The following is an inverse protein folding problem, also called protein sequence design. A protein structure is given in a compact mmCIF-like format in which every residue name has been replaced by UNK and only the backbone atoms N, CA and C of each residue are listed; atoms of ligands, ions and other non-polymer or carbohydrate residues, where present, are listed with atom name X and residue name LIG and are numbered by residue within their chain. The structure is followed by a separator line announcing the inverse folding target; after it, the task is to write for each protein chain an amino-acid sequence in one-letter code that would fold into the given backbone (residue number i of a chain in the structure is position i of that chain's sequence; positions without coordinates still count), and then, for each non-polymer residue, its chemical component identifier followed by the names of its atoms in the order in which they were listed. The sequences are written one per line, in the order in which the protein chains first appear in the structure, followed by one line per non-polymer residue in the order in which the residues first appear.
data_IF_936033334501
#
_entry.id   IF_936033334501
#
_cell.length_a   1.000
_cell.length_b   1.000
_cell.length_c   1.000
_cell.angle_alpha   90.00
_cell.angle_beta   90.00
_cell.angle_gamma   90.00
#
_symmetry.space_group_name_H-M   'P 1'
#
loop_
_entity.id
_entity.type
_entity.pdbx_description
1 polymer ?
#
# COMPACT_ATOMS: atom_id res chain seq x y z
N UNK A 1 -19.78 20.92 26.63
CA UNK A 1 -19.74 19.72 27.18
C UNK A 1 -19.97 18.69 26.27
N UNK A 2 -18.45 17.48 26.36
CA UNK A 2 -18.59 16.86 25.25
C UNK A 2 -19.42 16.01 25.80
N UNK A 3 -20.22 15.52 24.23
CA UNK A 3 -21.05 14.43 24.11
C UNK A 3 -20.50 13.03 24.67
N UNK A 4 -20.51 12.45 25.94
CA UNK A 4 -20.35 11.02 26.62
C UNK A 4 -20.88 10.15 25.48
N UNK A 5 -20.49 9.91 23.64
CA UNK A 5 -20.20 8.68 22.94
C UNK A 5 -19.38 7.98 23.43
N UNK A 6 -20.58 6.78 23.27
CA UNK A 6 -19.24 5.45 23.82
C UNK A 6 -18.23 5.53 22.65
N UNK A 7 -17.66 4.58 23.61
CA UNK A 7 -16.04 4.75 22.71
C UNK A 7 -16.52 4.16 21.70
N UNK A 8 -15.44 4.09 20.52
CA UNK A 8 -14.90 3.63 18.98
C UNK A 8 -15.40 2.25 18.97
N UNK A 9 -16.31 1.76 18.23
CA UNK A 9 -16.01 -0.02 18.27
C UNK A 9 -14.92 -0.30 17.94
N UNK A 10 -14.36 -1.79 18.64
CA UNK A 10 -13.38 -2.22 18.27
C UNK A 10 -12.86 -3.14 16.86
N UNK A 11 -11.65 -2.67 15.89
CA UNK A 11 -11.64 -3.12 14.69
C UNK A 11 -12.08 -4.70 14.35
N UNK A 12 -12.83 -4.90 13.12
CA UNK A 12 -13.48 -6.39 12.77
C UNK A 12 -12.11 -6.91 12.07
N UNK A 13 -11.71 -8.04 12.19
CA UNK A 13 -10.78 -8.86 11.61
C UNK A 13 -11.72 -9.52 10.42
N UNK A 14 -10.93 -9.28 9.38
CA UNK A 14 -11.74 -9.51 7.66
C UNK A 14 -11.06 -10.66 7.54
N UNK A 15 -12.16 -11.70 7.82
CA UNK A 15 -11.67 -13.27 6.94
C UNK A 15 -10.66 -13.17 5.44
N UNK A 16 -9.66 -14.32 5.26
CA UNK A 16 -8.96 -14.19 4.01
C UNK A 16 -10.33 -14.23 2.92
N UNK A 17 -11.25 -15.02 2.71
CA UNK A 17 -11.90 -14.73 1.63
C UNK A 17 -12.72 -13.50 1.22
N UNK A 18 -12.42 -13.05 2.20
CA UNK A 18 -13.19 -11.16 2.23
C UNK A 18 -11.84 -10.24 1.88
N UNK A 19 -10.78 -10.64 2.27
CA UNK A 19 -9.38 -9.28 1.89
C UNK A 19 -9.69 -9.00 0.91
N UNK A 20 -9.91 -10.09 -0.43
CA UNK A 20 -9.94 -9.13 -1.86
C UNK A 20 -11.09 -8.21 -2.06
N UNK A 21 -12.60 -9.18 -1.74
CA UNK A 21 -13.35 -8.42 -2.22
C UNK A 21 -13.69 -7.21 -1.32
N UNK A 22 -13.43 -7.31 -0.21
CA UNK A 22 -13.67 -5.95 1.29
C UNK A 22 -12.30 -4.56 -0.24
N UNK A 23 -11.58 -5.51 -0.32
CA UNK A 23 -10.46 -4.27 -0.92
C UNK A 23 -10.94 -3.43 -3.08
N UNK A 24 -11.32 -4.74 -3.29
CA UNK A 24 -11.80 -4.00 -4.46
C UNK A 24 -13.38 -3.27 -4.58
N UNK A 25 -14.15 -3.53 -3.07
CA UNK A 25 -15.20 -2.53 -3.08
C UNK A 25 -14.97 -0.82 -2.19
N UNK A 26 -13.82 -0.89 -1.64
CA UNK A 26 -13.41 -0.10 -1.55
C UNK A 26 -12.27 0.69 -2.96
N UNK A 27 -11.57 0.20 -3.66
CA UNK A 27 -11.45 0.84 -4.82
C UNK A 27 -11.95 1.10 -5.26
N UNK A 28 -13.09 0.59 -5.60
CA UNK A 28 -14.87 0.85 -6.71
C UNK A 28 -15.08 2.70 -6.01
N UNK A 29 -14.95 2.49 -4.49
CA UNK A 29 -15.87 3.78 -3.89
C UNK A 29 -14.70 4.94 -4.17
N UNK A 30 -13.36 4.59 -4.22
CA UNK A 30 -12.67 5.84 -4.32
C UNK A 30 -12.52 5.90 -5.92
N UNK A 31 -12.73 5.31 -6.92
CA UNK A 31 -12.84 5.48 -8.27
C UNK A 31 -14.11 6.53 -8.33
N UNK A 32 -15.51 6.00 -7.83
CA UNK A 32 -16.27 6.95 -8.28
C UNK A 32 -16.48 8.20 -7.61
N UNK A 33 -15.78 8.37 -6.21
CA UNK A 33 -15.50 10.17 -5.73
C UNK A 33 -14.56 10.58 -6.68
N UNK A 34 -13.22 9.83 -7.13
CA UNK A 34 -12.62 10.67 -8.56
C UNK A 34 -13.20 11.07 -9.69
N UNK A 35 -14.08 9.88 -10.04
CA UNK A 35 -14.80 10.28 -11.26
C UNK A 35 -16.25 11.00 -11.13
N UNK A 36 -16.56 11.46 -9.76
CA UNK A 36 -17.14 11.97 -9.17
C UNK A 36 -17.18 13.43 -9.37
N UNK A 37 -15.39 14.17 -8.63
CA UNK A 37 -14.87 15.54 -8.93
C UNK A 37 -15.02 15.25 -9.97
N UNK A 38 -13.99 14.85 -11.07
CA UNK A 38 -13.98 15.25 -12.55
C UNK A 38 -15.31 15.62 -13.07
N UNK A 39 -16.04 14.57 -12.98
CA UNK A 39 -17.62 15.10 -13.78
C UNK A 39 -18.16 16.68 -12.97
N UNK A 40 -18.22 16.81 -11.95
CA UNK A 40 -18.61 17.82 -11.26
C UNK A 40 -17.95 19.40 -11.09
N UNK A 41 -16.24 18.99 -10.93
CA UNK A 41 -16.28 20.00 -10.47
C UNK A 41 -15.89 20.80 -11.79
N UNK A 42 -16.09 22.31 -11.71
CA UNK A 42 -16.25 23.45 -12.53
C UNK A 42 -14.50 24.00 -12.64
N UNK A 43 -13.29 23.49 -13.73
CA UNK A 43 -12.20 23.86 -13.01
C UNK A 43 -12.11 25.65 -13.17
N UNK A 44 -12.96 26.64 -13.04
CA UNK A 44 -13.13 28.10 -12.80
C UNK A 44 -13.83 28.20 -11.55
N UNK A 45 -14.11 27.24 -10.98
CA UNK A 45 -14.82 26.85 -9.33
C UNK A 45 -14.60 25.81 -8.58
N UNK A 46 -12.70 25.46 -8.73
CA UNK A 46 -12.35 24.53 -8.03
C UNK A 46 -11.62 25.10 -6.41
N UNK A 47 -12.50 24.45 -5.53
CA UNK A 47 -11.95 24.29 -4.31
C UNK A 47 -11.46 23.55 -3.34
N UNK A 48 -10.55 23.56 -2.10
CA UNK A 48 -10.70 22.61 -1.09
C UNK A 48 -11.86 21.35 -1.06
N UNK A 49 -13.24 22.00 -1.04
CA UNK A 49 -14.31 21.40 -0.20
C UNK A 49 -15.05 20.49 -1.62
N UNK A 50 -14.38 20.87 -2.50
CA UNK A 50 -14.81 20.14 -3.83
C UNK A 50 -14.07 19.20 -4.51
N UNK A 51 -12.80 19.32 -4.52
CA UNK A 51 -11.60 18.32 -4.86
C UNK A 51 -11.16 17.71 -3.87
N UNK A 52 -10.91 18.23 -2.34
CA UNK A 52 -9.76 17.90 -1.94
C UNK A 52 -10.60 17.53 -0.87
N UNK A 53 -11.11 18.06 -0.23
CA UNK A 53 -11.88 17.50 0.86
C UNK A 53 -13.30 15.94 0.12
N UNK A 54 -13.50 16.09 -0.82
CA UNK A 54 -13.85 14.13 -0.83
C UNK A 54 -13.04 12.87 -1.37
N UNK A 55 -11.74 13.46 -1.41
CA UNK A 55 -10.73 12.47 -1.39
C UNK A 55 -10.49 12.45 -0.13
N UNK A 56 -10.05 13.14 0.99
CA UNK A 56 -10.27 12.85 2.36
C UNK A 56 -11.08 12.61 3.21
N UNK A 57 -12.61 12.40 2.60
CA UNK A 57 -13.28 11.78 3.30
C UNK A 57 -14.04 10.46 2.88
N UNK A 58 -13.21 9.75 1.99
CA UNK A 58 -13.26 8.61 1.40
C UNK A 58 -11.96 7.54 1.90
N UNK A 59 -10.68 8.45 2.36
CA UNK A 59 -9.48 7.72 2.97
C UNK A 59 -9.99 7.95 4.54
N UNK A 60 -10.85 8.49 5.66
CA UNK A 60 -11.16 8.78 6.61
C UNK A 60 -12.22 7.04 6.68
N UNK A 61 -12.90 7.16 5.77
CA UNK A 61 -14.12 6.26 5.89
C UNK A 61 -13.78 4.71 5.61
N UNK A 62 -12.73 4.64 5.09
CA UNK A 62 -12.03 3.22 4.40
C UNK A 62 -10.53 2.73 5.01
N UNK A 63 -9.91 3.57 5.52
CA UNK A 63 -8.19 3.56 6.93
C UNK A 63 -8.11 2.65 7.32
N UNK A 64 -9.56 2.52 7.90
CA UNK A 64 -9.09 1.25 9.00
C UNK A 64 -9.80 -0.47 8.48
N UNK A 65 -10.63 -0.36 7.35
CA UNK A 65 -10.45 -1.86 6.65
C UNK A 65 -9.42 -2.21 5.33
N UNK A 66 -8.77 -1.26 5.49
CA UNK A 66 -7.54 -0.84 4.45
C UNK A 66 -6.12 -1.44 5.22
N UNK A 67 -6.24 -0.70 6.61
CA UNK A 67 -5.25 -0.91 7.82
C UNK A 67 -5.07 -2.63 8.51
N UNK A 68 -6.45 -3.11 8.37
CA UNK A 68 -6.80 -4.68 9.03
C UNK A 68 -6.41 -5.66 8.06
N UNK A 69 -6.67 -5.12 6.05
CA UNK A 69 -6.18 -5.96 5.73
C UNK A 69 -4.64 -6.14 5.84
N UNK A 70 -4.03 -5.17 5.46
CA UNK A 70 -2.55 -4.55 5.06
C UNK A 70 -1.84 -5.43 6.85
N UNK A 71 -2.24 -5.45 7.86
CA UNK A 71 -2.33 -5.73 9.09
C UNK A 71 -1.87 -7.62 9.07
N UNK A 72 -2.88 -8.16 8.19
CA UNK A 72 -2.64 -9.29 8.33
C UNK A 72 -1.59 -10.32 7.55
N UNK A 73 -0.96 -9.70 6.31
CA UNK A 73 0.50 -10.15 5.77
C UNK A 73 1.30 -10.29 7.34
N UNK A 74 1.84 -10.17 8.04
CA UNK A 74 2.75 -9.81 8.86
C UNK A 74 2.41 -10.53 9.88
N UNK A 75 0.92 -10.35 10.97
CA UNK A 75 0.13 -11.18 11.75
C UNK A 75 -0.32 -12.77 12.02
N UNK A 76 -1.29 -12.32 10.84
CA UNK A 76 -1.92 -13.59 10.54
C UNK A 76 -0.94 -14.74 11.18
N UNK A 77 -1.71 -15.89 11.50
CA UNK A 77 -0.94 -17.21 11.45
C UNK A 77 -1.35 -18.12 10.44
N UNK A 78 -2.22 -18.06 9.40
CA UNK A 78 -3.05 -18.57 8.58
C UNK A 78 -2.25 -17.83 7.15
N UNK A 79 -1.75 -18.69 6.39
CA UNK A 79 -1.26 -18.57 4.94
C UNK A 79 -1.97 -17.79 4.29
N UNK A 80 -3.24 -18.36 3.98
CA UNK A 80 -4.07 -17.63 2.92
C UNK A 80 -4.45 -16.56 3.54
N UNK A 81 -4.72 -16.05 4.62
CA UNK A 81 -4.99 -14.59 5.29
C UNK A 81 -3.83 -13.71 4.60
N UNK A 82 -2.57 -14.10 5.09
CA UNK A 82 -1.03 -13.31 4.29
C UNK A 82 -1.09 -13.34 3.04
N UNK A 83 -1.81 -14.25 2.61
CA UNK A 83 -1.58 -14.19 0.44
C UNK A 83 -2.90 -13.20 0.15
N UNK A 84 -3.48 -13.16 0.45
CA UNK A 84 -4.56 -12.65 0.22
C UNK A 84 -4.29 -10.98 1.07
N UNK A 85 -4.37 -10.79 2.09
CA UNK A 85 -3.54 -9.64 2.44
C UNK A 85 -2.45 -9.10 1.59
N UNK A 86 -1.70 -9.72 0.84
CA UNK A 86 -0.84 -9.19 -0.25
C UNK A 86 -1.21 -8.95 -1.62
N UNK A 87 -2.08 -9.91 -2.26
CA UNK A 87 -2.55 -9.18 -3.08
C UNK A 87 -3.34 -8.17 -3.13
N UNK A 88 -4.59 -8.10 -1.69
CA UNK A 88 -5.04 -6.67 -1.51
C UNK A 88 -4.44 -5.73 -1.98
N UNK A 89 -3.55 -6.03 -1.10
CA UNK A 89 -2.50 -4.15 -0.73
C UNK A 89 -1.76 -3.99 -2.32
N UNK A 90 -1.56 -5.28 -3.04
CA UNK A 90 -1.42 -5.28 -4.21
C UNK A 90 -2.19 -3.87 -5.29
N UNK A 91 -3.72 -4.46 -5.75
CA UNK A 91 -4.46 -3.82 -6.28
C UNK A 91 -5.12 -2.42 -5.68
N UNK A 92 -4.85 -1.90 -4.15
CA UNK A 92 -4.84 -1.03 -3.57
C UNK A 92 -3.70 0.51 -4.35
N UNK A 93 -2.27 -0.65 -4.39
CA UNK A 93 -1.28 0.40 -4.74
C UNK A 93 -1.51 0.66 -6.15
N UNK A 94 -1.73 -0.14 -6.74
CA UNK A 94 -1.76 -0.04 -8.55
C UNK A 94 -2.82 0.70 -8.65
N UNK A 95 -4.04 0.94 -7.96
CA UNK A 95 -5.16 1.88 -8.02
C UNK A 95 -4.56 3.23 -7.85
N UNK A 96 -4.07 3.44 -6.75
CA UNK A 96 -3.05 4.45 -5.90
C UNK A 96 -2.38 5.14 -7.52
N UNK A 97 -1.72 4.12 -8.09
CA UNK A 97 -0.62 4.40 -9.06
C UNK A 97 -1.26 5.43 -10.38
N UNK A 98 -2.28 4.43 -10.78
CA UNK A 98 -3.13 4.76 -11.87
C UNK A 98 -3.59 5.89 -11.25
N UNK A 99 -4.19 6.68 -10.16
CA UNK A 99 -5.05 7.41 -9.78
C UNK A 99 -3.27 8.95 -9.80
N UNK A 100 -2.28 8.74 -9.37
CA UNK A 100 -1.32 9.43 -9.28
C UNK A 100 -0.81 9.49 -10.65
N UNK A 101 -0.86 8.89 -12.29
CA UNK A 101 -0.80 9.05 -13.43
C UNK A 101 -1.63 9.57 -13.75
N UNK A 102 -3.04 10.21 -13.24
CA UNK A 102 -3.81 11.39 -13.75
C UNK A 102 -3.32 12.03 -14.21
N UNK A 103 -3.07 13.04 -15.13
CA UNK A 103 -2.70 14.33 -15.16
C UNK A 103 -3.91 15.49 -15.14
N UNK A 104 -4.62 15.50 -15.25
CA UNK A 104 -6.12 16.01 -15.63
C UNK A 104 -6.51 16.38 -13.76
N UNK A 105 -6.39 15.57 -12.91
CA UNK A 105 -6.42 15.32 -11.85
C UNK A 105 -5.08 16.62 -11.02
N UNK A 106 -3.79 16.46 -11.46
CA UNK A 106 -2.96 17.58 -11.06
C UNK A 106 -3.08 18.71 -11.43
N UNK A 107 -4.21 18.68 -12.71
CA UNK A 107 -4.57 20.41 -13.07
C UNK A 107 -5.65 20.78 -11.46
N UNK A 108 -6.77 19.95 -11.73
CA UNK A 108 -7.32 20.39 -10.56
C UNK A 108 -6.47 20.64 -9.02
N UNK A 109 -5.60 19.85 -8.85
CA UNK A 109 -5.19 19.64 -7.74
C UNK A 109 -4.21 21.02 -7.43
N UNK A 110 -3.36 21.37 -8.58
CA UNK A 110 -2.88 22.93 -9.11
C UNK A 110 -3.93 24.38 -8.93
N UNK A 111 -4.78 23.98 -9.39
CA UNK A 111 -5.76 24.86 -8.96
C UNK A 111 -6.48 25.24 -8.05
N UNK A 112 -6.57 24.59 -7.10
CA UNK A 112 -7.14 24.47 -5.40
C UNK A 112 -5.78 25.32 -5.20
N UNK A 113 -4.49 24.89 -4.82
CA UNK A 113 -3.53 25.02 -4.63
C UNK A 113 -3.01 26.27 -4.78
N UNK A 114 -3.29 26.90 -5.90
CA UNK A 114 -3.23 28.40 -6.45
C UNK A 114 -4.10 29.24 -6.48
N UNK A 115 -5.19 29.06 -6.13
CA UNK A 115 -6.59 29.93 -5.86
C UNK A 115 -6.64 30.13 -4.71
N UNK A 116 -7.23 31.57 -4.79
CA UNK A 116 -7.33 32.45 -3.79
C UNK A 116 -8.18 31.83 -2.37
N UNK A 117 -8.84 30.82 -2.24
CA UNK A 117 -9.03 29.64 -1.23
C UNK A 117 -8.15 28.93 -0.39
N UNK A 118 -6.66 29.25 -0.85
CA UNK A 118 -5.70 28.13 -0.11
C UNK A 118 -5.03 28.95 0.95
N UNK A 119 -4.93 30.22 0.94
CA UNK A 119 -4.30 31.15 1.99
C UNK A 119 -5.51 31.46 3.35
N UNK A 120 -6.88 30.62 3.32
CA UNK A 120 -7.64 30.80 4.26
C UNK A 120 -7.91 29.69 4.88
N UNK A 121 -7.30 28.24 4.22
CA UNK A 121 -7.39 26.89 4.61
C UNK A 121 -6.96 27.06 6.20
N UNK A 122 -7.22 26.07 7.25
CA UNK A 122 -6.93 26.00 8.90
C UNK A 122 -5.44 25.22 8.32
N UNK A 123 -4.77 24.83 9.30
CA UNK A 123 -3.63 24.69 9.11
C UNK A 123 -3.36 23.25 8.24
N UNK A 124 -4.07 21.95 9.43
CA UNK A 124 -3.88 20.58 8.78
C UNK A 124 -4.54 20.68 7.25
N UNK A 125 -5.39 21.11 6.78
CA UNK A 125 -5.76 21.45 5.30
C UNK A 125 -5.02 22.10 4.53
N UNK A 126 -4.47 22.86 4.81
CA UNK A 126 -3.56 23.37 3.83
C UNK A 126 -2.21 22.54 4.05
N UNK A 127 -1.92 21.27 5.44
CA UNK A 127 -0.71 20.75 5.26
C UNK A 127 -1.10 19.96 4.34
N UNK A 128 -2.22 19.25 4.50
CA UNK A 128 -2.72 18.18 3.38
C UNK A 128 -2.53 18.22 2.01
N UNK A 129 -3.00 19.63 1.62
CA UNK A 129 -2.84 20.15 0.37
C UNK A 129 -1.67 20.46 -0.06
N UNK A 130 -0.42 20.38 0.91
CA UNK A 130 0.64 20.78 0.68
C UNK A 130 1.37 19.63 0.36
N UNK A 131 1.03 18.21 1.10
CA UNK A 131 1.69 17.04 1.03
C UNK A 131 1.21 16.14 -0.28
N UNK A 132 0.12 16.34 -0.76
CA UNK A 132 -0.68 15.79 -1.79
C UNK A 132 -0.24 16.68 -3.02
N UNK A 133 0.29 17.82 -3.33
CA UNK A 133 0.79 18.44 -4.30
C UNK A 133 2.12 18.50 -4.72
N UNK A 134 2.78 17.85 -3.34
CA UNK A 134 4.76 17.86 -3.55
C UNK A 134 4.45 16.15 -4.40
N UNK A 135 3.26 15.10 -3.65
CA UNK A 135 3.59 14.07 -4.17
C UNK A 135 3.15 13.97 -5.95
N UNK A 136 2.81 14.54 -6.53
CA UNK A 136 2.28 14.86 -8.08
C UNK A 136 3.87 15.36 -8.65
N UNK A 137 4.17 16.42 -7.94
CA UNK A 137 5.50 16.93 -8.43
C UNK A 137 6.75 15.79 -8.12
N UNK A 138 6.89 15.15 -6.57
CA UNK A 138 7.67 13.95 -7.22
C UNK A 138 7.20 12.94 -8.21
N UNK A 139 6.29 12.90 -8.92
CA UNK A 139 6.30 12.11 -10.41
C UNK A 139 6.54 12.90 -11.52
N UNK A 140 7.13 14.21 -11.33
CA UNK A 140 7.50 15.05 -12.84
C UNK A 140 6.39 15.98 -12.90
N UNK A 141 4.95 16.03 -12.25
CA UNK A 141 4.24 17.44 -12.80
C UNK A 141 5.17 18.46 -12.15
N UNK A 142 4.47 19.19 -13.46
CA UNK A 142 4.98 20.97 -13.25
C UNK A 142 5.99 21.13 -14.11
N UNK A 143 7.19 19.59 -13.39
CA UNK A 143 8.48 19.55 -14.04
C UNK A 143 8.89 19.08 -15.53
N UNK A 144 8.11 18.29 -15.60
CA UNK A 144 8.05 17.28 -17.04
C UNK A 144 7.27 17.46 -18.20
N UNK A 145 7.68 17.50 -19.44
CA UNK A 145 6.77 16.86 -20.36
C UNK A 145 5.59 16.08 -20.24
N UNK A 146 4.19 15.55 -20.42
CA UNK A 146 3.42 14.98 -20.21
C UNK A 146 3.88 13.63 -20.44
N UNK A 147 4.65 13.40 -21.80
CA UNK A 147 5.51 12.16 -22.32
C UNK A 147 6.65 11.40 -21.67
N UNK A 148 7.08 13.05 -21.07
CA UNK A 148 8.39 12.49 -19.98
C UNK A 148 7.69 12.21 -18.29
N UNK A 149 6.87 12.48 -18.35
CA UNK A 149 5.99 11.85 -16.70
C UNK A 149 5.71 10.47 -17.78
N UNK A 150 5.22 10.30 -18.26
CA UNK A 150 4.47 8.57 -18.56
C UNK A 150 5.69 7.69 -18.99
N UNK A 151 6.89 8.71 -19.28
CA UNK A 151 7.67 7.37 -19.27
C UNK A 151 8.79 7.31 -17.83
N UNK A 152 8.91 8.32 -17.08
CA UNK A 152 8.87 8.41 -15.69
C UNK A 152 8.63 7.53 -15.03
N UNK A 153 7.12 7.74 -15.24
CA UNK A 153 6.16 6.51 -14.24
C UNK A 153 6.38 5.08 -14.78
N UNK A 154 6.61 5.03 -16.17
CA UNK A 154 6.86 3.59 -16.61
C UNK A 154 7.91 2.60 -15.61
N UNK A 155 8.88 3.73 -15.83
CA UNK A 155 10.42 3.07 -16.03
C UNK A 155 9.83 2.91 -14.30
N UNK A 156 9.63 3.80 -13.20
CA UNK A 156 9.32 3.69 -11.73
C UNK A 156 8.86 2.33 -11.74
N UNK A 157 7.23 1.92 -12.19
CA UNK A 157 6.44 1.01 -11.49
C UNK A 157 7.43 -0.42 -12.29
N UNK A 158 8.37 -0.70 -13.52
CA UNK A 158 9.36 -1.88 -13.31
C UNK A 158 10.38 -1.43 -12.65
N UNK A 159 10.84 -0.76 -11.64
CA UNK A 159 11.73 -0.65 -11.25
C UNK A 159 11.31 -1.67 -9.70
N UNK A 160 9.93 -0.72 -9.39
CA UNK A 160 9.28 -1.65 -8.64
C UNK A 160 8.63 -2.96 -8.60
N UNK A 161 8.33 -3.21 -10.04
CA UNK A 161 7.99 -4.56 -10.61
C UNK A 161 9.33 -5.58 -9.98
N UNK A 162 10.30 -5.26 -10.33
CA UNK A 162 11.77 -5.99 -10.52
C UNK A 162 12.14 -6.01 -9.21
N UNK A 163 11.82 -4.98 -8.21
CA UNK A 163 12.07 -5.23 -6.53
C UNK A 163 11.02 -5.91 -6.15
N UNK A 164 9.94 -5.97 -6.10
CA UNK A 164 8.96 -6.96 -5.61
C UNK A 164 9.32 -9.05 -6.27
N UNK A 165 9.98 -9.32 -7.18
CA UNK A 165 10.22 -10.15 -8.04
C UNK A 165 11.38 -10.48 -7.14
N UNK A 166 12.47 -9.72 -6.78
CA UNK A 166 13.55 -10.07 -5.72
C UNK A 166 13.69 -10.59 -4.65
N UNK A 167 12.58 -9.53 -3.77
CA UNK A 167 12.21 -9.93 -2.58
C UNK A 167 11.26 -11.35 -2.73
N UNK A 168 10.66 -11.92 -3.62
CA UNK A 168 9.95 -13.12 -3.47
C UNK A 168 11.09 -13.54 -3.65
N UNK A 169 11.51 -13.98 -4.66
CA UNK A 169 13.15 -14.59 -4.65
C UNK A 169 13.46 -14.95 -3.62
N UNK A 170 13.77 -14.25 -3.23
CA UNK A 170 14.77 -14.38 -1.42
C UNK A 170 13.53 -15.15 -0.61
N UNK A 171 12.73 -14.12 -0.45
CA UNK A 171 11.53 -15.19 0.45
C UNK A 171 11.31 -16.77 0.02
N UNK A 172 11.51 -16.77 -1.10
CA UNK A 172 10.54 -17.96 -1.87
C UNK A 172 11.98 -19.41 -1.81
N UNK A 173 13.32 -18.78 -1.48
CA UNK A 173 14.44 -19.26 -1.22
C UNK A 173 14.52 -20.12 -0.28
N UNK A 174 14.24 -21.63 -0.14
CA UNK A 174 14.41 -22.52 -0.02
C UNK A 174 15.52 -23.81 0.44
N UNK A 175 16.65 -23.04 -0.60
CA UNK A 175 17.64 -23.75 -0.52
C UNK A 175 18.73 -24.15 0.92
N UNK A 176 19.64 -24.12 0.53
CA UNK A 176 20.64 -25.01 1.87
C UNK A 176 21.34 -26.03 1.46
N UNK A 177 22.25 -26.18 2.59
CA UNK A 177 23.53 -27.67 2.29
C UNK A 177 23.37 -28.17 3.51
N UNK A 178 23.52 -29.78 2.96
CA UNK A 178 23.61 -30.66 4.28
C UNK A 178 24.53 -31.11 5.32
N UNK A 179 24.73 -30.93 6.56
CA UNK A 179 25.85 -31.25 7.15
C UNK A 179 25.95 -32.20 7.88
N UNK A 180 26.80 -33.07 8.27
CA UNK A 180 26.93 -34.20 9.45
C UNK A 180 26.45 -33.42 10.76
N UNK A 181 26.21 -34.34 11.82
CA UNK A 181 25.96 -33.95 13.12
C UNK A 181 27.46 -33.32 13.40
N UNK A 182 28.46 -34.43 13.04
CA UNK A 182 30.02 -33.72 13.52
C UNK A 182 30.67 -32.49 12.47
N UNK A 183 30.04 -31.95 11.65
CA UNK A 183 29.71 -30.97 11.46
C UNK A 183 29.64 -29.77 11.65
N UNK A 184 28.27 -29.91 12.52
CA UNK A 184 27.62 -28.87 13.21
C UNK A 184 27.97 -28.91 14.67
N UNK A 185 29.18 -29.65 15.03
CA UNK A 185 29.70 -29.87 16.19
C UNK A 185 29.92 -28.34 17.23
N UNK A 186 29.42 -27.70 18.07
CA UNK A 186 29.33 -26.92 18.50
C UNK A 186 28.28 -25.81 18.44
N UNK A 187 27.06 -26.41 17.97
CA UNK A 187 25.58 -25.68 17.54
C UNK A 187 24.89 -26.40 18.63
N UNK A 188 23.99 -25.53 19.47
CA UNK A 188 22.77 -25.86 20.56
C UNK A 188 22.37 -26.99 19.99
N UNK A 189 21.99 -28.05 20.24
CA UNK A 189 21.06 -29.17 20.32
C UNK A 189 19.54 -28.50 19.85
N UNK A 190 19.18 -27.71 20.59
CA UNK A 190 17.82 -27.17 20.58
C UNK A 190 17.44 -26.82 19.22
N UNK A 191 18.88 -26.33 18.51
CA UNK A 191 18.32 -25.53 17.09
C UNK A 191 19.17 -26.85 15.82
N UNK A 192 19.80 -27.67 17.02
CA UNK A 192 19.72 -28.67 15.30
C UNK A 192 18.39 -29.52 15.35
N UNK A 193 17.65 -29.76 16.09
CA UNK A 193 16.71 -29.86 16.71
C UNK A 193 15.18 -29.77 15.46
N UNK A 194 15.55 -28.43 15.43
CA UNK A 194 14.70 -27.39 14.22
C UNK A 194 14.89 -27.89 12.80
N UNK A 195 16.41 -28.22 12.92
CA UNK A 195 16.45 -28.77 11.44
C UNK A 195 16.08 -29.48 10.75
N UNK A 196 15.68 -29.49 9.10
CA UNK A 196 15.25 -31.02 8.48
C UNK A 196 15.72 -31.79 8.73
N UNK A 197 15.19 -33.20 8.53
CA UNK A 197 16.07 -34.50 8.78
C UNK A 197 16.28 -34.97 7.39
N UNK A 198 17.77 -35.59 6.92
CA UNK A 198 17.59 -36.07 5.70
C UNK A 198 16.59 -37.74 5.67
N UNK A 199 16.04 -37.75 4.44
CA UNK A 199 15.24 -39.13 4.33
C UNK A 199 16.16 -40.50 4.75
N UNK A 200 17.03 -40.08 4.00
CA UNK A 200 18.12 -41.37 4.07
C UNK A 200 19.42 -41.83 5.13
N UNK A 201 19.53 -40.78 5.69
CA UNK A 201 20.72 -40.41 6.40
C UNK A 201 20.17 -39.61 7.62
N UNK A 202 19.86 -40.52 8.31
CA UNK A 202 19.54 -39.55 9.59
C UNK A 202 20.30 -38.70 10.32
N UNK A 203 22.09 -38.74 10.03
CA UNK A 203 22.61 -37.70 10.96
C UNK A 203 22.83 -36.20 9.82
N UNK A 204 22.26 -36.39 8.98
CA UNK A 204 22.12 -35.09 7.78
C UNK A 204 20.94 -34.11 8.63
N UNK A 205 21.34 -32.51 8.10
CA UNK A 205 20.85 -31.99 8.69
C UNK A 205 20.82 -30.65 7.36
N UNK A 206 19.81 -30.15 6.85
CA UNK A 206 19.75 -29.22 6.09
C UNK A 206 19.72 -28.18 6.78
N UNK A 207 20.69 -27.31 6.88
CA UNK A 207 21.45 -25.97 7.26
C UNK A 207 20.77 -24.73 5.99
N UNK A 208 19.51 -24.00 6.26
CA UNK A 208 19.09 -23.08 5.00
C UNK A 208 19.94 -22.15 4.92
N UNK A 209 19.97 -21.48 4.33
CA UNK A 209 20.36 -19.92 3.65
C UNK A 209 19.43 -19.13 4.36
N UNK A 210 19.66 -18.47 5.26
CA UNK A 210 18.51 -17.12 5.48
C UNK A 210 18.53 -15.76 4.84
#
# INVERSE_FOLDING_TARGET
MGSKSLPQPLPKLIPANQAIPTMKGIINQYQAVREGIFQNVNPQATSFSNVIQPLINIDNATQGDIGIIAMLRYASPDQASRQASEEACTLINEDQAAFTARSDFWCLIKAVKEGTGAPSLHFEARKYLNKMFLEFQQFGYATLQPEQVKQYMERRNRIDSIRREYKQRIHDDSRGLWFSLDDLAGVPQHDIDRFEKHSENHDMRLVRFQ
#
